data_IF_975859036779
#
_entry.id   IF_975859036779
#
_cell.length_a   1.000
_cell.length_b   1.000
_cell.length_c   1.000
_cell.angle_alpha   90.00
_cell.angle_beta   90.00
_cell.angle_gamma   90.00
#
_symmetry.space_group_name_H-M   'P 1'
#
loop_
_entity.id
_entity.type
_entity.pdbx_description
1 polymer ?
#
# COMPACT_ATOMS: atom_id res chain seq x y z
N UNK A 1 12.44 34.29 -22.85
CA UNK A 1 11.65 33.81 -21.85
C UNK A 1 10.86 34.66 -20.33
N UNK A 2 10.37 35.35 -19.85
CA UNK A 2 10.43 35.66 -18.07
C UNK A 2 10.04 34.57 -17.17
N UNK A 3 11.15 34.30 -16.99
CA UNK A 3 11.05 33.36 -15.80
C UNK A 3 10.29 33.68 -14.82
N UNK A 4 8.95 33.75 -14.56
CA UNK A 4 8.10 33.51 -13.14
C UNK A 4 8.33 33.30 -11.80
N UNK A 5 9.43 33.21 -11.39
CA UNK A 5 9.52 32.37 -9.67
C UNK A 5 8.25 32.18 -8.88
N UNK A 6 7.68 33.21 -8.81
CA UNK A 6 6.24 33.13 -8.17
C UNK A 6 5.12 31.68 -8.85
N UNK A 7 5.28 31.37 -10.10
CA UNK A 7 5.01 30.77 -10.93
C UNK A 7 4.98 29.28 -10.63
N UNK A 8 6.70 29.65 -10.86
CA UNK A 8 7.74 27.84 -10.85
C UNK A 8 7.43 27.27 -9.56
N UNK A 9 7.42 28.15 -8.17
CA UNK A 9 7.21 27.71 -7.14
C UNK A 9 5.77 27.06 -7.18
N UNK A 10 4.68 28.09 -7.17
CA UNK A 10 3.17 27.10 -7.10
C UNK A 10 3.08 25.89 -7.84
N UNK A 11 3.68 26.12 -9.06
CA UNK A 11 3.39 24.46 -9.83
C UNK A 11 3.92 22.83 -9.04
N UNK A 12 5.52 23.48 -8.67
CA UNK A 12 6.19 22.31 -7.41
C UNK A 12 5.57 22.24 -6.77
N UNK A 13 4.87 23.33 -5.87
CA UNK A 13 4.55 23.06 -4.75
C UNK A 13 2.82 22.02 -4.57
N UNK A 14 2.23 22.58 -6.03
CA UNK A 14 0.97 21.83 -6.33
C UNK A 14 1.19 20.77 -6.69
N UNK A 15 2.38 20.28 -7.36
CA UNK A 15 2.65 19.12 -7.53
C UNK A 15 3.23 17.85 -6.66
N UNK A 16 4.13 18.75 -5.63
CA UNK A 16 4.22 17.70 -4.12
C UNK A 16 2.96 17.67 -3.43
N UNK A 17 2.00 18.25 -3.28
CA UNK A 17 0.90 18.41 -2.47
C UNK A 17 0.03 17.09 -3.41
N UNK A 18 0.20 17.22 -4.56
CA UNK A 18 -0.65 16.15 -5.61
C UNK A 18 0.01 14.98 -5.18
N UNK A 19 1.18 14.38 -5.28
CA UNK A 19 1.44 13.62 -4.93
C UNK A 19 1.42 12.83 -3.54
N UNK A 20 1.08 13.67 -2.35
CA UNK A 20 0.72 13.49 -0.73
C UNK A 20 -0.52 13.10 -0.96
N UNK A 21 -1.11 13.72 -1.42
CA UNK A 21 -2.63 13.25 -1.43
C UNK A 21 -2.83 12.02 -2.41
N UNK A 22 -2.02 12.05 -3.44
CA UNK A 22 -1.98 10.28 -3.95
C UNK A 22 -1.94 9.45 -3.15
N UNK A 23 -0.58 9.60 -2.65
CA UNK A 23 0.13 8.71 -1.59
C UNK A 23 -0.82 8.48 -0.55
N UNK A 24 -1.13 9.62 0.42
CA UNK A 24 -2.61 9.52 1.41
C UNK A 24 -3.73 8.60 1.08
N UNK A 25 -4.39 8.27 0.26
CA UNK A 25 -5.60 7.68 -0.33
C UNK A 25 -5.27 6.75 -0.89
N UNK A 26 -3.95 6.16 -1.21
CA UNK A 26 -3.76 4.54 -1.57
C UNK A 26 -3.91 4.17 -0.06
N UNK A 27 -3.30 4.64 1.10
CA UNK A 27 -3.11 4.13 2.50
C UNK A 27 -4.54 4.20 2.96
N UNK A 28 -5.24 5.25 2.94
CA UNK A 28 -6.82 4.89 3.38
C UNK A 28 -7.66 3.70 2.53
N UNK A 29 -7.04 4.00 1.41
CA UNK A 29 -8.08 2.44 0.82
C UNK A 29 -7.05 1.19 1.46
N UNK A 30 -5.93 0.90 1.16
CA UNK A 30 -5.11 -0.18 1.47
C UNK A 30 -5.58 -0.64 3.36
N UNK A 31 -5.91 0.64 3.83
CA UNK A 31 -6.24 0.41 5.25
C UNK A 31 -7.93 -0.51 5.12
N UNK A 32 -8.63 0.33 4.57
CA UNK A 32 -9.67 -0.29 3.80
C UNK A 32 -10.38 -1.61 3.59
N UNK A 33 -9.46 -1.69 2.86
CA UNK A 33 -9.47 -3.41 1.98
C UNK A 33 -8.83 -4.40 3.14
N UNK A 34 -7.27 -3.94 3.68
CA UNK A 34 -7.69 -4.96 5.11
C UNK A 34 -8.10 -5.28 6.06
N UNK A 35 -8.42 -4.24 6.57
CA UNK A 35 -9.51 -4.31 7.24
C UNK A 35 -10.85 -4.73 7.12
N UNK A 36 -11.92 -4.44 6.02
CA UNK A 36 -12.88 -4.62 6.11
C UNK A 36 -12.94 -5.69 4.48
N UNK A 37 -12.56 -5.86 4.04
CA UNK A 37 -12.07 -6.75 2.54
C UNK A 37 -11.73 -8.35 3.15
N UNK A 38 -10.62 -8.06 3.22
CA UNK A 38 -9.52 -8.89 3.12
C UNK A 38 -9.72 -9.45 4.83
N UNK A 39 -10.21 -9.04 5.96
CA UNK A 39 -10.29 -9.04 7.32
C UNK A 39 -8.77 -9.47 7.62
N UNK A 40 -7.99 -9.04 7.26
CA UNK A 40 -6.39 -9.59 7.80
C UNK A 40 -5.84 -9.51 9.30
N UNK A 41 -5.98 -10.46 10.16
CA UNK A 41 -5.81 -10.19 11.64
C UNK A 41 -4.87 -9.85 11.56
N UNK A 42 -4.93 -8.87 12.89
CA UNK A 42 -3.53 -8.39 13.64
C UNK A 42 -2.68 -9.18 14.15
N UNK A 43 -1.33 -8.93 13.92
CA UNK A 43 0.05 -9.73 14.16
C UNK A 43 -0.23 -9.65 15.59
N UNK A 44 -0.70 -11.54 15.66
CA UNK A 44 -0.70 -12.26 16.72
C UNK A 44 0.63 -12.25 17.43
N UNK A 45 1.29 -11.34 18.16
CA UNK A 45 2.75 -11.60 18.87
C UNK A 45 2.65 -12.86 19.48
N UNK A 46 3.31 -14.08 18.71
CA UNK A 46 3.01 -15.07 19.23
C UNK A 46 4.58 -15.34 20.13
N UNK A 47 4.90 -15.17 21.40
CA UNK A 47 5.67 -15.36 22.50
C UNK A 47 6.41 -16.31 21.28
N UNK A 48 7.82 -16.07 21.51
CA UNK A 48 9.12 -17.59 20.97
C UNK A 48 9.06 -18.51 22.23
N UNK A 49 8.94 -19.30 21.88
CA UNK A 49 9.34 -20.44 23.30
C UNK A 49 10.60 -20.26 23.42
N UNK A 50 10.49 -20.05 25.23
CA UNK A 50 11.45 -19.66 25.60
C UNK A 50 12.46 -20.85 26.01
N UNK A 51 13.52 -21.09 25.60
CA UNK A 51 14.53 -22.54 25.75
C UNK A 51 14.41 -22.03 27.03
N UNK A 52 14.09 -22.72 28.46
CA UNK A 52 14.44 -22.89 29.92
C UNK A 52 15.43 -23.57 29.72
N UNK A 53 16.62 -23.25 30.81
CA UNK A 53 18.25 -23.99 31.01
C UNK A 53 17.60 -24.80 31.61
N UNK A 54 16.49 -25.77 32.28
CA UNK A 54 16.20 -27.13 32.50
C UNK A 54 15.91 -27.91 31.65
N UNK A 55 16.00 -27.80 29.90
CA UNK A 55 15.65 -28.60 29.32
C UNK A 55 14.40 -28.55 28.83
N UNK A 56 13.30 -28.22 29.75
CA UNK A 56 12.08 -28.17 29.49
C UNK A 56 11.49 -27.05 28.21
N UNK A 57 11.38 -27.57 26.98
CA UNK A 57 10.95 -26.47 25.95
C UNK A 57 9.78 -26.42 26.26
N UNK A 58 9.53 -25.31 25.74
CA UNK A 58 7.43 -25.68 25.40
C UNK A 58 7.22 -25.86 24.00
N UNK A 59 7.56 -27.21 23.95
CA UNK A 59 7.77 -27.85 22.50
C UNK A 59 6.44 -27.15 21.82
N UNK A 60 6.14 -26.42 21.40
CA UNK A 60 4.79 -26.06 20.23
C UNK A 60 5.19 -27.26 19.01
N UNK A 61 3.74 -27.82 18.85
CA UNK A 61 4.17 -29.09 18.41
C UNK A 61 4.14 -28.64 16.64
N UNK A 62 4.93 -29.41 16.24
CA UNK A 62 5.92 -29.01 14.78
C UNK A 62 5.00 -28.61 13.83
N UNK A 63 4.12 -29.39 14.02
CA UNK A 63 2.53 -28.88 13.68
C UNK A 63 1.76 -27.56 13.67
N UNK A 64 1.89 -27.09 14.57
CA UNK A 64 1.22 -25.50 15.22
C UNK A 64 2.36 -24.25 14.65
N UNK A 65 3.22 -24.67 14.90
CA UNK A 65 4.69 -23.90 14.38
C UNK A 65 4.36 -23.68 12.38
N UNK A 66 3.55 -25.25 11.85
CA UNK A 66 3.63 -24.87 10.28
C UNK A 66 2.20 -24.33 10.10
N UNK A 67 1.64 -24.23 10.78
CA UNK A 67 -0.02 -23.68 10.45
C UNK A 67 0.13 -22.28 10.92
N UNK A 68 1.20 -21.77 11.68
CA UNK A 68 1.45 -20.39 12.09
C UNK A 68 2.31 -19.74 10.89
N UNK A 69 3.29 -20.65 10.50
CA UNK A 69 3.86 -20.06 9.50
C UNK A 69 2.76 -19.75 7.80
N UNK A 70 2.05 -20.93 7.78
CA UNK A 70 1.08 -20.81 6.53
C UNK A 70 0.09 -19.65 6.82
N UNK A 71 -0.03 -19.45 7.82
CA UNK A 71 -1.12 -18.70 8.18
C UNK A 71 -0.62 -16.82 8.07
N UNK A 72 0.34 -16.52 8.80
CA UNK A 72 1.83 -15.88 8.38
C UNK A 72 1.84 -15.46 7.00
N UNK A 73 2.05 -16.29 6.05
CA UNK A 73 2.33 -16.13 4.71
C UNK A 73 0.73 -16.17 4.01
N UNK A 74 -0.20 -16.30 4.49
CA UNK A 74 -1.76 -16.08 3.85
C UNK A 74 -1.83 -14.56 3.96
N UNK A 75 -1.42 -14.34 5.75
CA UNK A 75 -1.67 -12.79 5.48
C UNK A 75 -0.84 -11.77 4.77
N UNK A 76 0.44 -11.91 4.76
CA UNK A 76 1.50 -11.25 3.61
C UNK A 76 0.80 -11.04 2.46
N UNK A 77 0.59 -11.98 1.97
CA UNK A 77 -0.10 -12.22 0.59
C UNK A 77 -1.25 -11.72 0.45
N UNK A 78 -2.13 -11.32 1.73
CA UNK A 78 -3.71 -10.74 1.66
C UNK A 78 -2.83 -8.57 1.57
N UNK A 79 -1.92 -8.64 2.42
CA UNK A 79 -1.82 -7.39 2.91
C UNK A 79 -1.14 -6.82 1.29
N UNK A 80 -0.49 -7.37 0.99
CA UNK A 80 0.67 -7.00 -0.64
C UNK A 80 -0.48 -6.83 -1.80
N UNK A 81 -1.75 -7.78 -1.66
CA UNK A 81 -2.82 -7.78 -2.64
C UNK A 81 -3.31 -6.22 -2.35
N UNK A 82 -4.09 -6.41 -0.80
CA UNK A 82 -4.46 -5.24 -0.62
C UNK A 82 -3.52 -4.01 -1.38
N UNK A 83 -2.57 -3.78 -0.93
CA UNK A 83 -1.46 -1.97 -1.28
C UNK A 83 -1.53 -2.77 -2.60
N UNK A 84 -1.03 -3.38 -3.34
CA UNK A 84 -1.34 -3.08 -4.76
C UNK A 84 -2.80 -3.03 -5.29
N UNK A 85 -3.58 -3.35 -5.09
CA UNK A 85 -5.04 -3.38 -5.49
C UNK A 85 -5.52 -1.54 -5.34
N UNK A 86 -5.05 -1.10 -3.98
CA UNK A 86 -5.29 0.26 -3.63
C UNK A 86 -4.28 1.12 -4.69
N UNK A 87 -3.20 0.83 -4.67
CA UNK A 87 -2.59 1.91 -5.57
C UNK A 87 -3.23 2.18 -6.90
N UNK A 88 -3.25 0.54 -7.66
CA UNK A 88 -3.96 0.65 -9.00
C UNK A 88 -5.44 1.51 -9.43
N UNK A 89 -6.39 1.14 -8.01
CA UNK A 89 -7.55 1.74 -7.61
C UNK A 89 -7.29 3.61 -7.56
N UNK A 90 -6.46 4.04 -6.98
CA UNK A 90 -6.03 5.53 -6.96
C UNK A 90 -5.40 5.88 -8.35
N UNK A 91 -4.35 5.02 -8.95
CA UNK A 91 -3.31 5.46 -9.82
C UNK A 91 -3.86 5.03 -11.32
N UNK A 92 -4.69 4.55 -11.98
CA UNK A 92 -5.16 4.53 -12.80
C UNK A 92 -6.27 5.56 -13.29
N UNK A 93 -7.18 5.69 -12.51
CA UNK A 93 -8.30 7.20 -12.64
C UNK A 93 -6.57 8.74 -13.32
N UNK A 94 -5.97 8.50 -12.53
CA UNK A 94 -5.46 9.59 -12.43
C UNK A 94 -4.57 9.52 -13.47
N UNK A 95 -3.67 8.10 -13.48
CA UNK A 95 -3.60 8.22 -15.47
C UNK A 95 -4.24 8.41 -16.41
N UNK A 96 -5.27 8.16 -16.32
CA UNK A 96 -6.46 8.25 -17.58
C UNK A 96 -6.60 9.69 -17.29
N UNK A 97 -7.02 10.09 -16.59
CA UNK A 97 -7.05 11.64 -16.45
C UNK A 97 -6.08 12.05 -17.48
N UNK A 98 -4.83 12.19 -16.64
CA UNK A 98 -3.82 12.93 -17.35
C UNK A 98 -3.59 12.41 -19.09
N UNK A 99 -3.66 10.77 -19.38
CA UNK A 99 -3.15 10.28 -20.46
C UNK A 99 -4.47 11.36 -21.70
N UNK A 100 -5.69 11.47 -21.34
CA UNK A 100 -6.67 11.97 -21.76
C UNK A 100 -6.47 13.30 -22.16
N UNK A 101 -6.23 14.38 -21.29
CA UNK A 101 -5.68 15.54 -21.40
C UNK A 101 -4.46 16.03 -22.42
N UNK A 102 -3.68 15.23 -22.04
CA UNK A 102 -2.06 15.04 -23.17
C UNK A 102 -2.99 14.69 -24.36
N UNK A 103 -3.81 13.69 -24.96
CA UNK A 103 -4.56 13.55 -25.69
C UNK A 103 -5.25 14.69 -26.47
N UNK A 104 -6.25 15.33 -25.44
CA UNK A 104 -7.19 16.35 -25.86
C UNK A 104 -6.11 17.57 -26.67
N UNK A 105 -5.07 17.84 -25.72
CA UNK A 105 -4.11 18.96 -26.63
C UNK A 105 -3.30 18.74 -27.65
N UNK A 106 -2.82 17.41 -27.98
CA UNK A 106 -2.16 17.13 -29.09
C UNK A 106 -3.37 17.19 -30.42
N UNK A 107 -4.33 16.49 -30.07
CA UNK A 107 -5.42 16.93 -31.37
C UNK A 107 -5.39 18.27 -32.29
N UNK A 108 -4.87 18.03 -33.62
CA UNK A 108 -5.03 19.02 -34.38
C UNK A 108 -6.63 19.49 -34.29
N UNK A 109 -6.86 20.63 -34.48
CA UNK A 109 -7.84 21.55 -34.84
C UNK A 109 -8.14 21.28 -36.17
N UNK A 110 -9.46 20.91 -36.33
CA UNK A 110 -10.10 20.69 -37.66
C UNK A 110 -11.07 21.50 -37.48
#
# INVERSE_FOLDING_TARGET
>A
MKFNLRLSYLYLFSFVGLLITIIGSIQILDLGLKTYVFKVSEYTYYAEPIKSPDGISTDLSVEEQKQRNQLEQANQRKRQLSTSLSMILVGVPVYLYHWKTIKKENRPEN
#
